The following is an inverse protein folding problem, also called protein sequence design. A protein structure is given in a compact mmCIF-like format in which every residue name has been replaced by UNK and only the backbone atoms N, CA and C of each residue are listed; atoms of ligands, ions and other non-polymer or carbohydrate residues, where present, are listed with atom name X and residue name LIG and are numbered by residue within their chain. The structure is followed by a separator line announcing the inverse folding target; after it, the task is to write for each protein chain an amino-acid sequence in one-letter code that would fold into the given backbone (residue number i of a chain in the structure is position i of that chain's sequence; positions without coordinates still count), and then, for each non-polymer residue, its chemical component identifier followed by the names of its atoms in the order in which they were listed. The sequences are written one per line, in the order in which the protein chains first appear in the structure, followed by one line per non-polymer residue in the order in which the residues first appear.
data_IF_618508097199
#
_entry.id   IF_618508097199
#
_cell.length_a   1.000
_cell.length_b   1.000
_cell.length_c   1.000
_cell.angle_alpha   90.00
_cell.angle_beta   90.00
_cell.angle_gamma   90.00
#
_symmetry.space_group_name_H-M   'P 1'
#
loop_
_entity.id
_entity.type
_entity.pdbx_description
1 polymer ?
#
# COMPACT_ATOMS: atom_id res chain seq x y z
N UNK A 1 7.61 -8.03 -10.80
CA UNK A 1 8.12 -9.84 -10.49
C UNK A 1 9.67 -9.61 -11.35
N UNK A 2 9.26 -9.30 -12.89
CA UNK A 2 10.58 -8.92 -13.49
C UNK A 2 11.47 -7.43 -13.71
N UNK A 3 11.25 -6.90 -13.04
CA UNK A 3 11.93 -5.51 -12.81
C UNK A 3 12.87 -6.55 -11.43
N UNK A 4 12.38 -6.62 -10.14
CA UNK A 4 13.00 -7.25 -9.26
C UNK A 4 14.29 -8.45 -9.60
N UNK A 5 14.10 -9.11 -10.32
CA UNK A 5 14.85 -10.27 -10.93
C UNK A 5 16.07 -9.12 -11.92
N UNK A 6 15.47 -8.05 -12.63
CA UNK A 6 16.64 -7.18 -12.91
C UNK A 6 17.68 -6.84 -12.50
N UNK A 7 16.91 -5.93 -11.38
CA UNK A 7 17.96 -5.31 -10.50
C UNK A 7 18.74 -5.83 -9.44
N UNK A 8 18.65 -7.44 -8.83
CA UNK A 8 19.26 -8.38 -8.25
C UNK A 8 20.00 -8.74 -9.20
N UNK A 9 20.04 -8.86 -10.60
CA UNK A 9 20.67 -9.73 -11.56
C UNK A 9 22.11 -8.24 -12.11
N UNK A 10 21.85 -6.96 -11.98
CA UNK A 10 22.48 -5.86 -12.82
C UNK A 10 23.08 -5.30 -11.27
N UNK A 11 22.72 -5.56 -9.96
CA UNK A 11 23.32 -5.55 -8.68
C UNK A 11 22.93 -4.30 -8.60
N UNK A 12 21.79 -3.18 -8.89
CA UNK A 12 21.72 -1.84 -8.50
C UNK A 12 20.73 -1.43 -7.10
N UNK A 13 20.54 -2.98 -6.19
CA UNK A 13 20.24 -2.37 -5.01
C UNK A 13 21.69 -2.80 -3.87
N UNK A 14 22.60 -3.17 -4.36
CA UNK A 14 23.63 -3.38 -3.49
C UNK A 14 24.89 -1.77 -4.06
N UNK A 15 24.73 -1.17 -4.87
CA UNK A 15 25.93 -0.14 -4.84
C UNK A 15 24.86 0.81 -5.60
N UNK A 16 24.38 1.67 -4.73
CA UNK A 16 23.42 3.01 -5.08
C UNK A 16 24.15 4.07 -6.09
N UNK A 17 25.19 4.04 -5.88
CA UNK A 17 25.90 5.16 -6.81
C UNK A 17 26.20 4.62 -8.14
N UNK A 18 26.05 3.33 -8.21
CA UNK A 18 25.90 3.10 -10.15
C UNK A 18 24.49 3.50 -10.20
N UNK A 19 23.85 4.01 -9.86
CA UNK A 19 22.57 4.30 -10.26
C UNK A 19 22.85 5.87 -11.05
N UNK A 20 23.68 6.48 -11.03
CA UNK A 20 24.42 7.55 -11.42
C UNK A 20 25.43 7.85 -12.22
N UNK A 21 26.44 7.19 -11.47
CA UNK A 21 27.45 7.25 -12.08
C UNK A 21 27.83 6.32 -13.72
N UNK A 22 28.48 7.15 -14.46
CA UNK A 22 28.72 6.67 -16.04
C UNK A 22 27.60 6.82 -16.70
N UNK A 23 26.36 8.20 -15.87
CA UNK A 23 25.59 8.74 -16.80
C UNK A 23 26.33 9.09 -18.19
N UNK A 24 25.92 9.36 -18.97
CA UNK A 24 24.55 8.68 -19.44
C UNK A 24 24.59 7.32 -19.75
N UNK A 25 23.47 6.68 -19.77
CA UNK A 25 23.35 4.96 -19.73
C UNK A 25 23.35 4.48 -21.06
N UNK A 26 23.79 4.66 -22.02
CA UNK A 26 22.95 4.97 -23.71
C UNK A 26 23.27 3.14 -24.38
N UNK A 27 24.29 2.70 -23.63
CA UNK A 27 23.83 1.08 -24.33
C UNK A 27 23.36 -0.18 -22.94
N UNK A 28 21.88 0.14 -22.86
CA UNK A 28 21.50 -0.84 -22.38
C UNK A 28 21.73 -2.45 -22.61
N UNK A 29 21.74 -3.62 -21.66
CA UNK A 29 20.96 -4.96 -22.14
C UNK A 29 20.02 -5.03 -22.13
N UNK A 30 20.15 -6.36 -22.88
CA UNK A 30 18.39 -5.97 -23.78
C UNK A 30 17.74 -6.36 -23.03
N UNK A 31 17.87 -7.35 -21.55
CA UNK A 31 16.56 -7.52 -20.54
C UNK A 31 15.95 -6.11 -20.58
N UNK A 32 17.00 -4.96 -19.99
CA UNK A 32 16.62 -3.73 -19.23
C UNK A 32 15.83 -2.80 -20.80
N UNK A 33 16.53 -2.81 -21.98
CA UNK A 33 15.64 -2.33 -22.72
C UNK A 33 14.38 -2.91 -22.96
N UNK A 34 14.24 -4.58 -22.96
CA UNK A 34 13.56 -5.34 -23.72
C UNK A 34 12.04 -4.95 -22.47
N UNK A 35 12.93 -4.66 -21.34
CA UNK A 35 11.70 -4.33 -19.73
C UNK A 35 10.97 -2.90 -20.47
N UNK A 36 11.74 -1.65 -20.44
CA UNK A 36 11.30 -0.24 -20.97
C UNK A 36 9.70 -0.42 -22.15
N UNK A 37 10.49 -1.32 -23.41
CA UNK A 37 9.52 -1.24 -24.43
C UNK A 37 8.51 -2.04 -24.15
N UNK A 38 8.41 -3.41 -23.14
CA UNK A 38 6.96 -3.88 -22.52
C UNK A 38 6.10 -3.30 -22.06
N UNK A 39 6.66 -2.16 -21.16
CA UNK A 39 6.07 -1.54 -20.15
C UNK A 39 5.85 -0.30 -20.63
N UNK A 40 6.06 0.34 -21.78
CA UNK A 40 5.75 1.51 -22.77
C UNK A 40 4.39 0.68 -23.57
N UNK A 41 4.51 -0.16 -24.15
CA UNK A 41 3.78 -1.16 -24.96
C UNK A 41 2.18 -1.87 -23.92
N UNK A 42 2.42 -2.23 -22.93
CA UNK A 42 1.51 -2.86 -22.12
C UNK A 42 0.74 -1.31 -21.92
N UNK A 43 1.09 -0.28 -21.19
CA UNK A 43 0.31 1.01 -21.04
C UNK A 43 0.29 1.67 -21.48
N UNK A 44 0.32 1.92 -23.10
CA UNK A 44 -0.14 1.97 -24.18
C UNK A 44 -1.40 1.47 -25.20
N UNK A 45 -1.27 -0.07 -24.63
CA UNK A 45 -1.94 -1.33 -25.01
C UNK A 45 -3.37 -0.70 -24.04
N UNK A 46 -2.83 -0.44 -22.96
CA UNK A 46 -4.31 -0.11 -21.60
C UNK A 46 -5.10 0.87 -22.46
N UNK A 47 -4.72 1.70 -23.18
CA UNK A 47 -5.76 3.07 -23.63
C UNK A 47 -6.98 2.63 -24.15
N UNK A 48 -6.43 1.54 -25.37
CA UNK A 48 -8.18 1.16 -25.92
C UNK A 48 -8.49 0.04 -25.39
N UNK A 49 -7.74 -0.75 -24.09
CA UNK A 49 -8.71 -1.57 -23.84
C UNK A 49 -9.70 -0.60 -23.01
N UNK A 50 -9.18 0.27 -22.49
CA UNK A 50 -10.23 1.13 -21.63
C UNK A 50 -11.64 1.14 -22.26
N UNK A 51 -11.23 1.38 -23.68
CA UNK A 51 -12.30 2.04 -24.59
C UNK A 51 -13.36 0.48 -25.19
N UNK A 52 -12.71 -0.76 -25.38
CA UNK A 52 -12.93 -1.73 -25.21
C UNK A 52 -13.87 -2.52 -24.11
N UNK A 53 -13.20 -2.03 -22.97
CA UNK A 53 -13.94 -3.18 -21.67
C UNK A 53 -15.32 -2.02 -21.31
N UNK A 54 -15.67 -0.97 -22.33
CA UNK A 54 -16.64 0.18 -21.61
C UNK A 54 -16.66 0.33 -20.16
N UNK A 55 -15.83 0.70 -19.55
CA UNK A 55 -15.64 1.16 -18.32
C UNK A 55 -16.50 2.20 -18.49
N UNK A 56 -16.90 2.40 -17.00
CA UNK A 56 -17.63 3.03 -16.49
C UNK A 56 -17.64 4.87 -17.08
N UNK A 57 -18.31 5.54 -17.53
CA UNK A 57 -17.48 6.96 -17.99
C UNK A 57 -17.17 8.07 -16.90
N UNK A 58 -17.43 7.35 -15.05
CA UNK A 58 -17.27 8.76 -14.04
C UNK A 58 -15.65 7.54 -13.71
N UNK A 59 -15.36 6.71 -14.18
CA UNK A 59 -14.03 5.88 -13.94
C UNK A 59 -12.80 6.14 -15.12
N UNK A 60 -13.06 6.28 -15.88
CA UNK A 60 -12.37 7.13 -17.40
C UNK A 60 -11.39 7.94 -16.84
N UNK A 61 -11.63 9.06 -16.60
CA UNK A 61 -10.75 10.40 -16.15
C UNK A 61 -9.60 9.57 -15.46
N UNK A 62 -10.20 9.19 -13.72
CA UNK A 62 -9.18 8.41 -12.99
C UNK A 62 -7.99 7.40 -13.69
N UNK A 63 -8.60 6.47 -14.80
CA UNK A 63 -7.52 5.48 -15.09
C UNK A 63 -6.69 5.95 -16.41
N UNK A 64 -7.05 7.18 -16.95
CA UNK A 64 -6.95 8.04 -17.47
C UNK A 64 -5.44 8.47 -17.22
N UNK A 65 -5.38 8.78 -16.15
CA UNK A 65 -4.22 9.74 -15.04
C UNK A 65 -3.32 8.79 -14.98
N UNK A 66 -4.04 7.75 -14.81
CA UNK A 66 -2.80 6.79 -14.09
C UNK A 66 -2.00 6.03 -15.21
N UNK A 67 -3.00 5.74 -16.10
CA UNK A 67 -1.84 5.60 -17.51
C UNK A 67 -1.34 6.30 -17.98
N UNK A 68 -1.56 7.93 -18.20
CA UNK A 68 -0.69 8.92 -18.79
C UNK A 68 0.60 9.17 -17.92
N UNK A 69 0.19 9.34 -16.19
CA UNK A 69 1.47 8.75 -15.63
C UNK A 69 2.34 7.95 -15.42
N UNK A 70 2.00 6.49 -15.94
CA UNK A 70 3.06 5.79 -15.92
C UNK A 70 3.66 5.74 -17.08
N UNK A 71 2.80 6.01 -18.63
CA UNK A 71 3.83 6.49 -19.65
C UNK A 71 4.63 7.87 -19.73
N UNK A 72 4.47 8.18 -18.70
CA UNK A 72 4.70 9.86 -18.77
C UNK A 72 6.56 9.49 -17.95
N UNK A 73 6.31 8.68 -16.81
CA UNK A 73 7.85 8.57 -16.03
C UNK A 73 8.53 7.26 -16.51
N UNK A 74 7.39 6.25 -17.46
CA UNK A 74 8.26 5.20 -18.02
C UNK A 74 9.21 6.18 -19.78
N UNK A 75 8.63 6.52 -19.62
CA UNK A 75 9.16 7.66 -20.68
C UNK A 75 10.20 8.86 -20.74
N UNK A 76 10.43 9.13 -19.23
CA UNK A 76 10.90 10.21 -19.53
C UNK A 76 12.51 9.28 -18.59
N UNK A 77 11.87 8.28 -17.99
CA UNK A 77 13.17 7.55 -17.62
C UNK A 77 13.81 6.78 -18.78
N UNK A 78 13.44 6.11 -19.40
CA UNK A 78 13.95 5.60 -20.52
C UNK A 78 14.86 6.89 -21.96
N UNK A 79 14.11 7.75 -22.27
CA UNK A 79 14.38 8.83 -23.22
C UNK A 79 15.01 9.94 -22.29
N UNK A 80 15.53 9.94 -21.25
CA UNK A 80 16.17 10.43 -21.11
C UNK A 80 17.68 9.88 -20.56
N UNK A 81 18.13 8.68 -20.99
CA UNK A 81 18.76 7.75 -20.35
C UNK A 81 18.85 7.86 -19.05
N UNK A 82 17.94 7.90 -18.21
CA UNK A 82 17.39 7.88 -16.50
C UNK A 82 17.55 6.58 -16.12
N UNK A 83 17.73 5.27 -17.16
CA UNK A 83 17.11 4.27 -17.13
C UNK A 83 17.52 3.03 -15.94
N UNK A 84 18.70 3.30 -15.38
CA UNK A 84 18.77 2.62 -14.16
C UNK A 84 18.22 3.03 -12.66
N UNK A 85 17.90 4.86 -12.46
CA UNK A 85 16.97 5.06 -11.58
C UNK A 85 15.54 4.83 -11.85
N UNK A 86 14.99 4.88 -13.45
CA UNK A 86 13.85 4.81 -13.12
C UNK A 86 13.73 3.25 -13.04
N UNK A 87 14.49 2.00 -13.29
CA UNK A 87 13.99 0.95 -13.26
C UNK A 87 13.67 0.66 -11.63
N UNK A 88 15.09 1.29 -10.65
CA UNK A 88 14.49 1.01 -9.46
C UNK A 88 13.02 1.70 -9.14
N UNK A 89 13.19 2.99 -9.19
CA UNK A 89 11.55 3.84 -8.65
C UNK A 89 10.02 2.82 -9.16
N UNK A 90 10.31 2.30 -10.73
CA UNK A 90 9.46 1.41 -10.76
C UNK A 90 9.21 0.24 -10.02
N UNK A 91 10.56 -0.27 -9.82
CA UNK A 91 10.15 -1.49 -9.01
C UNK A 91 9.61 -1.29 -7.41
N UNK A 92 9.89 -0.13 -7.08
CA UNK A 92 9.81 0.31 -5.28
C UNK A 92 8.01 0.68 -5.81
N UNK A 93 7.44 1.35 -6.64
CA UNK A 93 6.45 1.82 -7.24
C UNK A 93 5.20 0.09 -7.17
N UNK A 94 5.93 -0.68 -8.14
CA UNK A 94 5.12 -1.79 -8.30
C UNK A 94 4.88 -2.83 -6.94
N UNK A 95 6.42 -2.59 -6.44
CA UNK A 95 5.93 -3.64 -4.99
C UNK A 95 4.96 -2.37 -3.87
N UNK A 96 4.82 -1.50 -4.19
CA UNK A 96 3.95 -0.49 -2.91
C UNK A 96 2.32 -1.22 -3.81
N UNK A 97 1.99 -1.19 -4.59
CA UNK A 97 1.00 -1.26 -5.70
C UNK A 97 0.39 -2.59 -5.14
N UNK A 98 1.75 -3.87 -5.33
CA UNK A 98 1.06 -5.44 -5.33
C UNK A 98 1.13 -5.73 -3.50
N UNK A 99 1.84 -4.72 -2.40
CA UNK A 99 1.41 -4.41 -1.34
C UNK A 99 -0.07 -4.02 -0.77
N UNK A 100 -0.61 -3.41 -1.43
CA UNK A 100 -1.77 -2.23 -1.58
C UNK A 100 -3.00 -3.63 -1.88
N UNK A 101 -2.32 -4.12 -3.30
CA UNK A 101 -3.38 -5.40 -3.45
C UNK A 101 -3.48 -6.54 -3.11
N UNK A 102 -2.48 -6.91 -2.25
CA UNK A 102 -2.07 -8.52 -1.35
C UNK A 102 -3.20 -7.93 0.20
N UNK A 103 -3.15 -6.60 0.80
CA UNK A 103 -3.73 -6.07 2.06
C UNK A 103 -5.25 -6.34 1.59
N UNK A 104 -5.44 -5.67 0.79
CA UNK A 104 -7.45 -5.82 0.04
C UNK A 104 -7.23 -6.89 0.15
N UNK A 105 -6.50 -8.13 -0.54
CA UNK A 105 -7.47 -9.16 -0.97
C UNK A 105 -6.99 -10.14 0.30
N UNK A 106 -6.44 -9.85 1.57
CA UNK A 106 -6.15 -10.50 3.04
C UNK A 106 -7.85 -9.95 3.78
N UNK A 107 -8.04 -8.43 3.04
CA UNK A 107 -9.33 -8.07 3.95
C UNK A 107 -10.34 -8.85 4.26
N UNK A 108 -10.38 -9.73 3.11
CA UNK A 108 -11.81 -10.89 2.85
C UNK A 108 -11.50 -11.62 3.56
N UNK A 109 -10.71 -12.76 3.98
CA UNK A 109 -9.93 -14.37 4.15
C UNK A 109 -10.10 -14.29 5.94
N UNK A 110 -9.56 -13.24 6.54
CA UNK A 110 -9.27 -13.47 7.94
C UNK A 110 -9.33 -11.92 8.63
N UNK A 111 -9.64 -12.39 10.34
CA UNK A 111 -10.66 -11.78 11.14
C UNK A 111 -9.46 -10.61 11.44
N UNK A 112 -8.06 -10.66 11.44
CA UNK A 112 -7.12 -9.61 11.79
C UNK A 112 -6.63 -8.98 10.71
N UNK A 113 -7.41 -8.33 9.28
CA UNK A 113 -7.42 -7.44 8.75
C UNK A 113 -6.79 -6.35 9.10
N UNK A 114 -7.05 -6.32 9.72
CA UNK A 114 -6.39 -4.38 10.34
C UNK A 114 -4.98 -4.55 10.43
N UNK A 115 -4.29 -5.79 10.83
CA UNK A 115 -2.94 -5.58 11.10
C UNK A 115 -1.99 -5.45 9.84
N UNK A 116 -2.41 -6.59 8.74
CA UNK A 116 -2.01 -6.24 7.41
C UNK A 116 -2.16 -4.86 6.62
N UNK A 117 -3.33 -4.13 6.92
CA UNK A 117 -3.33 -3.18 6.57
C UNK A 117 -2.51 -2.06 7.33
N UNK A 118 -2.54 -1.75 8.19
CA UNK A 118 -1.54 -0.92 9.44
C UNK A 118 -0.02 -1.44 8.60
N UNK A 119 0.48 -2.68 8.07
CA UNK A 119 1.97 -3.32 7.71
C UNK A 119 1.97 -2.55 6.26
N UNK A 120 0.88 -2.79 5.84
CA UNK A 120 0.78 -1.77 4.34
C UNK A 120 1.41 -0.83 3.89
N UNK A 121 0.52 0.15 5.13
CA UNK A 121 0.54 1.42 5.51
C UNK A 121 1.83 2.01 5.89
N UNK A 122 1.90 1.55 6.44
CA UNK A 122 3.50 1.42 6.98
C UNK A 122 4.86 1.31 6.21
N UNK A 123 4.55 0.48 5.31
CA UNK A 123 5.39 -0.44 3.52
C UNK A 123 5.19 1.05 2.55
N UNK A 124 3.92 1.64 2.53
CA UNK A 124 3.60 2.14 2.11
C UNK A 124 4.28 3.59 1.97
N UNK A 125 4.42 4.07 3.03
CA UNK A 125 5.28 5.55 3.54
C UNK A 125 6.57 5.47 3.22
N UNK A 126 7.23 4.19 3.80
CA UNK A 126 8.17 3.58 3.71
C UNK A 126 8.98 3.78 2.50
N UNK A 127 8.14 3.29 1.26
CA UNK A 127 8.23 3.25 -0.85
C UNK A 127 8.49 4.69 -0.44
N UNK A 128 7.78 5.11 -0.30
CA UNK A 128 7.72 7.26 -0.30
C UNK A 128 8.94 7.31 -0.21
N UNK A 129 9.61 7.63 0.66
CA UNK A 129 10.38 7.94 1.60
C UNK A 129 11.71 7.64 0.74
N UNK A 130 11.92 6.29 0.35
CA UNK A 130 13.11 5.44 0.00
C UNK A 130 13.32 5.85 -1.26
N UNK A 131 11.74 6.24 -2.38
CA UNK A 131 11.72 7.21 -3.79
C UNK A 131 12.61 8.63 -3.68
N UNK A 132 11.78 8.87 -2.87
CA UNK A 132 12.06 10.70 -2.99
C UNK A 132 14.03 10.35 -2.76
N UNK A 133 14.10 10.14 -1.71
CA UNK A 133 15.33 10.02 -1.59
C UNK A 133 16.54 9.52 -2.50
N UNK A 134 15.81 8.35 -2.80
CA UNK A 134 16.58 7.77 -4.14
C UNK A 134 17.00 8.77 -5.50
N UNK A 135 15.84 9.54 -5.51
CA UNK A 135 15.31 10.27 -6.68
C UNK A 135 16.25 11.70 -6.87
N UNK A 136 16.42 12.51 -5.24
CA UNK A 136 17.08 13.16 -5.01
C UNK A 136 18.67 13.12 -4.71
N UNK A 137 18.63 11.98 -4.03
CA UNK A 137 20.29 11.19 -4.28
C UNK A 137 21.36 11.15 -5.41
N UNK A 138 20.07 10.53 -6.47
CA UNK A 138 21.11 10.29 -7.87
C UNK A 138 20.84 11.60 -8.82
N UNK A 139 20.12 12.37 -8.93
CA UNK A 139 19.59 12.83 -10.04
C UNK A 139 19.93 14.60 -9.33
N UNK A 140 19.13 14.50 -7.85
CA UNK A 140 19.69 16.46 -6.91
C UNK A 140 21.16 16.44 -6.98
N UNK A 141 21.99 15.02 -6.51
CA UNK A 141 23.31 15.20 -6.00
C UNK A 141 24.22 14.34 -7.09
N UNK A 142 23.88 13.41 -7.57
CA UNK A 142 24.90 12.00 -8.32
C UNK A 142 25.20 13.08 -9.39
N UNK A 143 24.42 13.23 -10.22
CA UNK A 143 23.82 14.16 -11.53
C UNK A 143 24.29 15.45 -11.66
N UNK A 144 24.15 16.41 -10.36
CA UNK A 144 24.78 17.26 -10.37
C UNK A 144 26.03 17.68 -10.01
N UNK A 145 26.47 16.70 -9.93
CA UNK A 145 28.46 16.94 -9.17
C UNK A 145 28.95 16.38 -10.55
N UNK A 146 28.37 15.42 -11.21
CA UNK A 146 28.94 14.72 -12.62
C UNK A 146 29.83 15.93 -13.70
N UNK A 147 31.09 15.61 -13.85
CA UNK A 147 31.55 16.43 -15.10
C UNK A 147 30.86 17.02 -16.49
N UNK A 148 29.72 16.40 -16.65
CA UNK A 148 29.26 16.15 -18.01
C UNK A 148 28.34 16.73 -18.00
N UNK A 149 28.35 18.17 -17.18
CA UNK A 149 26.80 18.86 -17.50
C UNK A 149 26.91 19.60 -18.98
N UNK A 150 25.54 19.15 -19.40
CA UNK A 150 25.17 19.94 -20.81
C UNK A 150 24.04 18.93 -21.41
N UNK A 151 23.78 19.34 -22.05
CA UNK A 151 23.09 18.94 -23.68
C UNK A 151 23.77 18.31 -25.00
N UNK A 152 23.97 16.64 -24.99
CA UNK A 152 24.74 16.24 -25.75
C UNK A 152 23.07 15.04 -26.58
N UNK A 153 22.86 15.46 -27.91
CA UNK A 153 22.03 14.19 -28.64
C UNK A 153 22.53 13.03 -28.96
N UNK A 154 24.13 13.35 -29.64
CA UNK A 154 24.65 12.38 -30.53
C UNK A 154 25.05 11.57 -29.33
N UNK A 155 25.72 12.22 -27.80
CA UNK A 155 26.12 11.25 -26.84
C UNK A 155 25.12 10.94 -26.31
N UNK A 156 23.85 10.96 -25.78
CA UNK A 156 22.65 10.87 -25.63
C UNK A 156 22.81 11.71 -23.69
N UNK A 157 23.58 12.58 -23.94
CA UNK A 157 23.54 13.72 -22.84
C UNK A 157 22.62 14.22 -22.64
N UNK A 158 21.36 14.29 -21.19
CA UNK A 158 20.76 15.20 -20.93
C UNK A 158 20.49 15.93 -19.57
N UNK A 159 21.72 16.07 -19.53
CA UNK A 159 22.67 16.38 -17.72
C UNK A 159 22.67 17.99 -17.55
N UNK A 160 21.52 18.67 -17.70
CA UNK A 160 21.17 20.23 -17.51
C UNK A 160 20.30 20.35 -16.01
N UNK A 161 20.53 21.21 -15.61
CA UNK A 161 19.51 22.04 -14.80
C UNK A 161 18.02 21.65 -14.94
N UNK A 162 18.16 22.28 -16.19
CA UNK A 162 16.65 22.45 -16.39
C UNK A 162 15.99 20.79 -16.23
N UNK A 163 16.49 20.00 -17.02
CA UNK A 163 16.33 18.91 -16.88
C UNK A 163 15.94 18.14 -15.60
N UNK A 164 17.40 18.51 -15.18
CA UNK A 164 17.26 17.96 -13.58
C UNK A 164 16.01 18.09 -12.67
N UNK A 165 15.94 19.45 -12.64
CA UNK A 165 15.44 20.17 -11.73
C UNK A 165 13.55 19.84 -12.60
N UNK A 166 13.14 19.72 -13.52
CA UNK A 166 12.21 19.22 -13.88
C UNK A 166 11.53 17.33 -13.69
N UNK A 167 12.41 16.70 -14.04
CA UNK A 167 12.44 15.11 -13.79
C UNK A 167 12.39 15.29 -11.97
N UNK A 168 12.97 15.72 -11.24
CA UNK A 168 12.17 16.21 -9.71
C UNK A 168 11.18 16.41 -9.46
N UNK A 169 10.69 17.47 -9.96
CA UNK A 169 9.25 18.56 -10.16
C UNK A 169 8.35 17.51 -10.49
N UNK A 170 8.59 16.64 -11.38
CA UNK A 170 7.14 15.33 -12.00
C UNK A 170 7.59 14.41 -10.92
N UNK A 171 8.87 13.92 -10.41
CA UNK A 171 8.47 13.17 -9.78
C UNK A 171 7.90 13.87 -7.84
N UNK A 172 8.21 14.20 -7.72
CA UNK A 172 8.06 14.97 -6.08
C UNK A 172 6.99 15.08 -6.45
N UNK A 173 5.98 15.81 -7.61
CA UNK A 173 4.31 16.09 -7.28
C UNK A 173 3.84 14.81 -7.43
N UNK A 174 4.30 14.09 -8.39
CA UNK A 174 3.42 12.29 -8.56
C UNK A 174 3.42 11.67 -6.85
N UNK A 175 4.41 11.65 -6.05
CA UNK A 175 4.99 10.96 -4.71
C UNK A 175 3.51 12.33 -3.58
N UNK A 176 3.89 13.20 -4.13
CA UNK A 176 2.85 13.98 -2.78
C UNK A 176 1.13 13.87 -3.60
N UNK A 177 1.14 13.27 -4.24
CA UNK A 177 -0.11 13.13 -5.28
C UNK A 177 -0.29 12.16 -4.52
N UNK A 178 0.34 10.74 -4.62
CA UNK A 178 0.16 9.07 -4.28
C UNK A 178 -0.24 9.14 -2.47
N UNK A 179 0.62 10.32 -1.68
CA UNK A 179 0.67 10.75 -0.04
C UNK A 179 -0.45 11.44 0.47
N UNK A 180 -0.98 12.06 -0.66
CA UNK A 180 -2.13 13.08 -0.51
C UNK A 180 -3.66 11.40 -0.12
N UNK A 181 -3.46 11.17 -1.79
CA UNK A 181 -4.51 10.22 -1.90
C UNK A 181 -4.33 8.77 -0.40
N UNK A 182 -3.60 8.62 -0.25
CA UNK A 182 -2.98 7.99 0.92
C UNK A 182 -3.55 8.44 2.20
N UNK A 183 -3.24 9.46 2.50
CA UNK A 183 -3.98 10.94 3.65
C UNK A 183 -5.07 10.68 3.47
N UNK A 184 -5.87 10.54 2.32
CA UNK A 184 -7.36 10.75 2.28
C UNK A 184 -8.19 9.66 2.61
N UNK A 185 -7.28 8.60 1.83
CA UNK A 185 -7.64 7.21 2.62
C UNK A 185 -7.79 6.85 3.87
N UNK A 186 -6.52 7.25 4.66
CA UNK A 186 -6.55 6.63 6.33
C UNK A 186 -7.40 7.73 6.82
N UNK A 187 -7.64 8.84 6.40
CA UNK A 187 -8.44 9.53 7.31
C UNK A 187 -9.91 9.30 7.05
N UNK A 188 -10.30 8.45 5.94
CA UNK A 188 -11.87 7.57 5.90
C UNK A 188 -12.16 6.94 6.37
N UNK A 189 -10.79 5.70 6.52
CA UNK A 189 -10.91 4.53 7.21
C UNK A 189 -10.85 5.03 9.03
N UNK A 190 -10.22 5.94 9.34
CA UNK A 190 -9.89 6.38 10.58
C UNK A 190 -11.35 6.92 11.28
N UNK A 191 -11.91 7.61 10.44
CA UNK A 191 -13.53 8.14 10.79
C UNK A 191 -14.05 6.73 10.68
N UNK A 192 -14.62 5.76 10.02
CA UNK A 192 -15.01 4.98 9.81
C UNK A 192 -14.82 3.63 10.83
N UNK A 193 -13.65 3.17 11.31
CA UNK A 193 -13.74 2.94 12.98
C UNK A 193 -13.62 3.70 13.93
N UNK A 194 -13.76 5.22 14.14
CA UNK A 194 -14.30 5.73 15.55
C UNK A 194 -15.99 6.15 15.68
N UNK A 195 -16.22 5.28 14.18
CA UNK A 195 -18.02 5.42 14.12
C UNK A 195 -18.60 3.73 14.42
N UNK A 196 -17.54 3.00 13.98
CA UNK A 196 -17.90 1.48 14.67
C UNK A 196 -17.85 1.58 16.19
N UNK A 197 -16.72 2.07 16.40
CA UNK A 197 -16.52 1.59 17.61
C UNK A 197 -17.59 2.66 18.92
N UNK A 198 -17.69 3.90 18.35
CA UNK A 198 -18.64 4.52 19.30
C UNK A 198 -20.48 3.71 18.84
N UNK A 199 -20.53 3.40 17.98
CA UNK A 199 -22.09 2.42 17.94
C UNK A 199 -21.75 1.16 18.67
N UNK A 200 -20.42 0.75 18.70
CA UNK A 200 -20.10 -0.73 19.74
C UNK A 200 -20.57 0.09 20.81
N UNK A 201 -19.61 0.76 21.38
CA UNK A 201 -20.02 1.08 22.75
C UNK A 201 -21.01 1.97 23.07
N UNK A 202 -22.37 2.08 22.76
CA UNK A 202 -23.87 2.54 22.99
C UNK A 202 -24.45 1.53 22.90
N UNK A 203 -23.78 0.22 22.25
CA UNK A 203 -24.46 -0.95 21.73
C UNK A 203 -24.61 -1.58 23.11
N UNK A 204 -23.35 -1.69 23.92
CA UNK A 204 -22.87 -1.96 24.80
C UNK A 204 -23.17 -1.50 26.26
N UNK A 205 -23.42 -0.20 26.17
CA UNK A 205 -24.44 0.66 27.18
C UNK A 205 -25.26 0.55 27.31
N UNK A 206 -25.89 0.02 26.15
CA UNK A 206 -27.58 -0.47 26.53
C UNK A 206 -28.12 -1.46 26.84
N UNK A 207 -26.81 -2.67 27.41
CA UNK A 207 -27.32 -3.94 27.67
C UNK A 207 -26.67 -4.04 29.13
N UNK A 208 -26.88 -2.86 30.18
CA UNK A 208 -26.54 -3.25 31.05
C UNK A 208 -27.75 -3.57 32.29
N UNK A 209 -27.58 -4.49 33.26
CA UNK A 209 -28.67 -5.24 33.07
C UNK A 209 -29.77 -4.85 34.18
N UNK A 210 -30.58 -4.96 33.59
CA UNK A 210 -32.32 -4.90 34.56
C UNK A 210 -31.84 -4.93 36.46
N UNK A 211 -32.08 -3.92 36.88
CA UNK A 211 -32.17 -3.72 38.37
C UNK A 211 -33.03 -5.54 39.05
N UNK A 212 -32.10 -6.03 39.91
CA UNK A 212 -32.79 -7.73 40.57
C UNK A 212 -33.54 -6.84 41.64
N UNK A 213 -34.93 -7.25 41.59
CA UNK A 213 -35.63 -6.58 42.37
C UNK A 213 -35.33 -7.21 44.24
N UNK A 214 -35.08 -6.44 45.18
CA UNK A 214 -35.12 -6.45 45.87
C UNK A 214 -36.77 -6.33 46.75
N UNK A 215 -37.04 -7.62 47.12
CA UNK A 215 -38.28 -7.90 47.78
C UNK A 215 -37.59 -8.05 48.89
N UNK A 216 -38.55 -6.69 50.13
CA UNK A 216 -37.99 -7.32 51.78
C UNK A 216 -39.09 -7.49 52.71
N UNK A 217 -40.16 -8.57 53.23
CA UNK A 217 -40.72 -8.70 54.14
C UNK A 217 -40.55 -10.06 54.50
N UNK A 218 -39.72 -10.89 56.28
CA UNK A 218 -40.07 -10.08 57.28
C UNK A 218 -41.41 -10.96 57.93
N UNK A 219 -40.86 -11.85 57.96
CA UNK A 219 -41.46 -12.68 59.55
C UNK A 219 -40.88 -13.98 60.37
N UNK A 220 -40.43 -13.00 61.88
CA UNK A 220 -39.93 -14.61 62.39
C UNK A 220 -40.79 -15.20 63.15
N UNK A 221 -40.67 -16.29 63.08
CA UNK A 221 -41.13 -17.10 64.58
C UNK A 221 -40.03 -18.50 64.85
N UNK A 222 -39.67 -18.94 66.08
CA UNK A 222 -38.74 -19.96 66.55
C UNK A 222 -39.65 -20.87 66.53
N UNK A 223 -38.60 -22.22 66.52
CA UNK A 223 -39.13 -23.62 66.79
C UNK A 223 -38.30 -24.66 66.86
N UNK A 224 -37.89 -25.01 67.82
CA UNK A 224 -36.88 -25.93 68.17
C UNK A 224 -37.11 -27.73 67.77
N UNK A 225 -36.14 -28.60 67.61
CA UNK A 225 -36.01 -29.96 67.52
C UNK A 225 -37.16 -30.85 66.89
N UNK A 226 -36.05 -31.54 66.14
CA UNK A 226 -36.30 -32.54 65.93
C UNK A 226 -35.19 -33.24 64.99
N UNK A 227 -34.47 -34.33 65.44
CA UNK A 227 -32.82 -35.05 65.19
C UNK A 227 -33.53 -36.21 64.26
N UNK A 228 -32.26 -36.77 63.48
CA UNK A 228 -32.29 -38.31 63.06
C UNK A 228 -32.21 -38.76 61.44
N UNK A 229 -31.29 -39.49 60.98
CA UNK A 229 -30.85 -40.48 60.25
C UNK A 229 -31.82 -41.07 59.45
N UNK A 230 -31.30 -41.43 58.48
CA UNK A 230 -31.31 -42.72 57.74
C UNK A 230 -31.60 -42.29 55.82
N UNK A 231 -30.33 -43.31 55.42
CA UNK A 231 -30.48 -44.28 54.78
C UNK A 231 -30.86 -43.69 53.03
N UNK A 232 -29.87 -43.59 52.02
CA UNK A 232 -30.13 -44.13 51.06
C UNK A 232 -30.30 -45.44 50.49
N UNK A 233 -31.08 -46.11 49.63
CA UNK A 233 -30.87 -45.84 47.87
C UNK A 233 -31.63 -45.89 47.02
N UNK A 234 -30.98 -45.65 45.71
CA UNK A 234 -31.30 -45.20 44.68
C UNK A 234 -31.67 -46.31 43.90
N UNK A 235 -32.49 -46.33 42.53
CA UNK A 235 -32.70 -45.93 41.53
C UNK A 235 -34.09 -46.31 40.50
N UNK A 236 -34.26 -45.76 39.96
CA UNK A 236 -35.08 -45.97 38.40
C UNK A 236 -35.57 -44.88 37.64
N UNK A 237 -35.25 -45.01 36.31
CA UNK A 237 -36.07 -44.98 34.98
C UNK A 237 -37.11 -43.33 34.42
N UNK A 238 -36.54 -42.25 34.16
CA UNK A 238 -37.82 -41.70 33.21
C UNK A 238 -37.42 -42.19 31.60
N UNK A 239 -38.49 -42.62 30.78
CA UNK A 239 -38.25 -42.49 29.37
C UNK A 239 -39.23 -41.33 29.21
N UNK A 240 -38.52 -40.85 27.94
CA UNK A 240 -39.46 -39.69 27.55
C UNK A 240 -40.50 -40.28 26.23
N UNK A 241 -41.51 -38.88 26.13
CA UNK A 241 -42.14 -39.16 24.56
C UNK A 241 -41.49 -37.97 24.13
#
# INVERSE_FOLDING_TARGET
MWSLYILITEGYLFHPSNLWENYPHVHLRFQVKFFYLTQLAYWLHALPELYFQKVRKEEIPRQLQYISLYLLHVSAAYLLNLSRVGLVLLCLQYLSELGFHIARMFYFTDESHQKMFDLWAVSFVFTRMVTLTLMFLAVGFGLARAENQGLDWDLGNFNTVLIRMTVLLLVCLTQSWLLWKFIRFQLRRWREFRHEQAARKKAAAKQTPRPLKRDSLGHHENGVIKAENGASPRPKKIKAP
#
